data_IF_911145692219
#
_entry.id   IF_911145692219
#
_cell.length_a   1.000
_cell.length_b   1.000
_cell.length_c   1.000
_cell.angle_alpha   90.00
_cell.angle_beta   90.00
_cell.angle_gamma   90.00
#
_symmetry.space_group_name_H-M   'P 1'
#
loop_
_entity.id
_entity.type
_entity.pdbx_description
1 polymer ?
#
# COMPACT_ATOMS: atom_id res chain seq x y z
N UNK A 1 -36.82 -13.18 26.86
CA UNK A 1 -35.86 -11.91 26.96
C UNK A 1 -35.79 -11.55 25.99
N UNK A 2 -35.86 -9.70 25.81
CA UNK A 2 -35.20 -8.75 24.87
C UNK A 2 -34.25 -8.78 24.90
N UNK A 3 -32.97 -8.56 24.43
CA UNK A 3 -31.75 -7.96 24.15
C UNK A 3 -31.74 -6.67 23.79
N UNK A 4 -31.08 -5.88 24.57
CA UNK A 4 -31.15 -3.99 24.53
C UNK A 4 -29.78 -4.45 23.70
N UNK A 5 -29.75 -4.41 22.41
CA UNK A 5 -28.40 -4.17 21.34
C UNK A 5 -27.91 -2.55 21.76
N UNK A 6 -26.89 -2.32 22.37
CA UNK A 6 -26.54 -0.52 22.48
C UNK A 6 -25.57 -0.87 21.12
N UNK A 7 -25.36 0.29 20.00
CA UNK A 7 -24.82 0.28 19.23
C UNK A 7 -24.00 1.92 19.86
N UNK A 8 -22.79 1.42 19.71
CA UNK A 8 -21.91 2.51 20.85
C UNK A 8 -20.81 3.05 19.29
N UNK A 9 -21.51 3.99 18.48
CA UNK A 9 -20.75 4.96 17.48
C UNK A 9 -19.55 5.68 18.14
N UNK A 10 -18.17 5.18 17.68
CA UNK A 10 -16.93 5.51 17.95
C UNK A 10 -16.74 6.67 17.04
N UNK A 11 -15.96 7.30 17.32
CA UNK A 11 -16.02 8.49 16.24
C UNK A 11 -14.10 9.09 16.99
N UNK A 12 -13.40 8.46 15.73
CA UNK A 12 -12.21 8.89 15.57
C UNK A 12 -11.45 9.94 14.96
N UNK A 13 -11.33 11.09 15.59
CA UNK A 13 -10.50 12.46 14.64
C UNK A 13 -9.43 12.61 15.00
N UNK A 14 -8.55 13.07 14.32
CA UNK A 14 -7.09 13.19 14.45
C UNK A 14 -6.09 13.19 12.73
N UNK A 15 -5.12 13.51 13.03
CA UNK A 15 -4.29 13.53 12.15
C UNK A 15 -3.76 12.05 12.53
N UNK A 16 -3.60 11.13 11.44
CA UNK A 16 -3.12 9.83 11.19
C UNK A 16 -1.16 9.87 11.12
N UNK A 17 -0.59 8.93 10.96
CA UNK A 17 0.77 8.75 10.41
C UNK A 17 1.00 9.93 9.75
N UNK A 18 2.05 10.24 9.63
CA UNK A 18 2.94 11.04 8.68
C UNK A 18 4.02 10.23 7.96
N UNK A 19 3.87 9.56 6.50
CA UNK A 19 5.04 9.46 5.98
C UNK A 19 6.18 10.28 5.57
N UNK A 20 7.40 10.82 6.20
CA UNK A 20 8.66 11.35 5.35
C UNK A 20 9.06 11.11 4.67
N UNK A 21 10.01 10.83 3.45
CA UNK A 21 10.65 10.25 2.55
C UNK A 21 11.09 10.72 1.96
N UNK A 22 12.48 10.06 1.73
CA UNK A 22 13.58 11.02 -0.01
C UNK A 22 13.75 9.85 -0.88
N UNK A 23 13.47 10.12 -1.67
CA UNK A 23 13.91 9.15 -3.26
C UNK A 23 15.32 9.47 -4.05
N UNK A 24 16.24 8.84 -4.36
CA UNK A 24 17.37 8.64 -4.77
C UNK A 24 17.48 8.09 -6.18
N UNK A 25 17.79 8.59 -7.21
CA UNK A 25 17.69 8.07 -8.53
C UNK A 25 19.52 7.37 -8.53
N UNK A 26 19.73 6.24 -8.31
CA UNK A 26 20.86 5.97 -8.63
C UNK A 26 21.60 5.68 -9.61
N UNK A 27 20.71 4.98 -10.60
CA UNK A 27 21.13 4.56 -11.77
C UNK A 27 19.67 4.97 -13.33
N UNK A 28 20.43 5.41 -14.25
CA UNK A 28 19.45 5.33 -15.40
C UNK A 28 20.60 4.82 -16.80
N UNK A 29 19.90 3.56 -17.26
CA UNK A 29 20.23 3.57 -17.85
C UNK A 29 18.79 2.66 -19.41
N UNK A 30 19.91 2.27 -20.29
CA UNK A 30 18.83 1.15 -20.88
C UNK A 30 17.70 0.22 -20.70
N UNK A 31 18.52 -0.13 -20.11
CA UNK A 31 17.97 -1.17 -19.17
C UNK A 31 16.42 -1.13 -17.95
N UNK A 32 16.73 0.28 -17.55
CA UNK A 32 15.67 0.87 -16.81
C UNK A 32 15.94 1.80 -15.66
N UNK A 33 15.65 2.19 -15.02
CA UNK A 33 15.91 3.25 -13.72
C UNK A 33 15.83 2.80 -12.60
N UNK A 34 16.46 2.71 -11.84
CA UNK A 34 17.19 2.12 -10.13
C UNK A 34 17.15 3.21 -9.80
N UNK A 35 16.47 3.17 -8.57
CA UNK A 35 16.33 3.93 -7.08
C UNK A 35 16.09 3.67 -6.17
N UNK A 36 16.60 4.29 -5.03
CA UNK A 36 16.61 3.90 -3.43
C UNK A 36 15.71 5.32 -2.66
N UNK A 37 14.97 4.83 -2.04
CA UNK A 37 13.69 5.27 -1.09
C UNK A 37 14.19 5.08 0.30
N UNK A 38 14.90 6.09 1.08
CA UNK A 38 14.39 6.22 2.77
C UNK A 38 13.11 6.69 3.04
N UNK A 39 12.57 6.03 4.01
CA UNK A 39 11.12 6.44 4.89
C UNK A 39 11.19 6.84 6.31
N UNK A 40 10.46 7.30 7.13
CA UNK A 40 10.45 7.50 8.19
C UNK A 40 8.80 7.96 8.88
N UNK A 41 7.66 6.98 9.26
CA UNK A 41 7.14 6.93 9.39
C UNK A 41 6.58 7.61 11.13
N UNK A 42 6.29 8.53 11.33
CA UNK A 42 5.81 9.37 12.55
C UNK A 42 4.67 9.02 12.79
N UNK A 43 4.44 8.83 14.23
CA UNK A 43 3.25 8.47 14.43
C UNK A 43 2.31 10.07 15.11
N UNK A 44 0.82 10.32 14.67
CA UNK A 44 0.28 11.28 14.74
C UNK A 44 0.27 11.67 16.11
N UNK A 45 -0.38 12.18 16.89
CA UNK A 45 -1.27 12.67 18.18
C UNK A 45 -2.44 12.17 18.61
N UNK A 46 -2.28 11.31 17.98
CA UNK A 46 -3.89 9.74 18.69
C UNK A 46 -3.54 9.38 19.85
N UNK A 47 -4.39 8.79 20.46
CA UNK A 47 -4.23 7.50 21.49
C UNK A 47 -4.27 6.13 20.74
N UNK A 48 -2.94 5.52 21.60
CA UNK A 48 -2.80 3.91 21.06
C UNK A 48 -4.12 3.07 21.54
N UNK A 49 -4.83 3.75 22.38
CA UNK A 49 -6.13 3.02 23.00
C UNK A 49 -7.60 3.32 22.69
N UNK A 50 -7.66 4.49 21.70
CA UNK A 50 -8.60 4.72 21.34
C UNK A 50 -9.35 3.32 20.25
N UNK A 51 -10.61 3.15 20.41
CA UNK A 51 -11.05 2.17 20.27
C UNK A 51 -11.38 1.98 18.47
N UNK A 52 -10.57 2.93 17.49
CA UNK A 52 -10.58 3.16 16.23
C UNK A 52 -9.19 4.38 16.26
N UNK A 53 -8.07 3.75 16.68
CA UNK A 53 -6.94 4.56 16.10
C UNK A 53 -6.41 4.92 14.84
N UNK A 54 -6.37 5.81 14.63
CA UNK A 54 -6.07 6.91 13.31
C UNK A 54 -4.61 6.06 12.74
N UNK A 55 -3.76 5.31 13.52
CA UNK A 55 -2.83 4.19 13.04
C UNK A 55 -2.04 3.92 13.43
N UNK A 56 -0.66 3.09 13.42
CA UNK A 56 -0.14 2.08 14.40
C UNK A 56 0.97 2.95 16.09
N UNK A 57 0.51 3.83 16.14
CA UNK A 57 1.05 4.69 16.61
C UNK A 57 2.86 4.63 16.95
N UNK A 58 3.65 4.37 16.36
CA UNK A 58 4.75 3.81 16.72
C UNK A 58 5.56 4.67 15.17
N UNK A 59 6.96 4.60 15.59
CA UNK A 59 8.04 5.12 14.51
C UNK A 59 8.55 3.84 13.79
N UNK A 60 8.32 3.89 12.47
CA UNK A 60 8.63 3.09 11.76
C UNK A 60 9.97 3.96 10.80
N UNK A 61 10.68 2.95 10.06
CA UNK A 61 12.39 3.03 8.99
C UNK A 61 12.09 2.43 7.95
N UNK A 62 11.90 3.00 6.64
CA UNK A 62 11.90 1.98 5.68
C UNK A 62 13.20 2.21 4.96
N UNK A 63 13.68 1.24 4.28
CA UNK A 63 14.37 1.50 2.49
C UNK A 63 13.82 1.02 2.12
N UNK A 64 13.64 1.20 0.58
CA UNK A 64 13.35 0.45 -0.76
C UNK A 64 14.19 0.52 -1.69
N UNK A 65 14.32 -0.66 -2.64
CA UNK A 65 15.24 -0.69 -4.11
C UNK A 65 14.06 -0.18 -4.71
N UNK A 66 13.73 0.63 -5.55
CA UNK A 66 13.14 0.72 -6.87
C UNK A 66 13.52 0.39 -8.31
N UNK A 67 12.58 -0.28 -9.28
CA UNK A 67 12.94 -0.57 -10.57
C UNK A 67 12.14 0.00 -11.63
N UNK A 68 11.99 0.69 -12.44
CA UNK A 68 11.38 0.90 -13.13
C UNK A 68 11.64 0.76 -14.85
N UNK A 69 10.93 0.39 -15.81
CA UNK A 69 11.50 0.25 -17.40
C UNK A 69 10.25 0.52 -18.09
N UNK A 70 10.20 1.51 -19.05
CA UNK A 70 9.63 1.55 -20.28
C UNK A 70 9.69 0.35 -21.24
N UNK A 71 8.88 -0.22 -21.66
CA UNK A 71 8.63 -1.40 -22.40
C UNK A 71 8.51 -1.00 -24.14
N UNK A 72 8.84 -0.24 -24.31
CA UNK A 72 8.32 0.79 -26.02
C UNK A 72 9.82 0.17 -26.44
N UNK A 73 10.25 0.56 -27.59
CA UNK A 73 8.74 0.30 -28.25
C UNK A 73 8.07 -0.93 -28.68
N UNK A 74 8.69 -2.15 -28.10
CA UNK A 74 8.29 -3.55 -28.01
C UNK A 74 6.87 -3.81 -27.55
N UNK A 75 6.11 -3.09 -27.02
CA UNK A 75 5.31 -3.34 -25.79
C UNK A 75 4.99 -2.15 -25.69
N UNK A 76 3.57 -1.17 -25.56
CA UNK A 76 3.37 -0.10 -25.24
C UNK A 76 3.06 0.11 -23.73
N UNK A 77 3.86 -0.08 -23.27
CA UNK A 77 3.85 -0.04 -21.38
C UNK A 77 4.79 -0.05 -21.00
N UNK A 78 5.04 -0.63 -19.34
CA UNK A 78 6.06 -0.60 -18.71
C UNK A 78 6.04 -1.91 -17.68
N UNK A 79 7.16 -1.76 -16.81
CA UNK A 79 7.44 -2.73 -15.65
C UNK A 79 7.66 -1.65 -14.56
N UNK A 80 7.33 -2.41 -13.26
CA UNK A 80 8.01 -1.98 -12.27
C UNK A 80 8.01 -2.76 -11.44
N UNK A 81 9.08 -2.95 -10.08
CA UNK A 81 9.31 -3.87 -9.17
C UNK A 81 9.99 -2.87 -8.10
N UNK A 82 9.40 -3.13 -6.62
CA UNK A 82 10.13 -2.40 -5.38
C UNK A 82 10.01 -4.03 -4.68
N UNK A 83 11.05 -3.99 -3.43
CA UNK A 83 11.49 -4.50 -2.53
C UNK A 83 12.28 -3.40 -1.22
N UNK A 84 11.45 -3.86 -0.17
CA UNK A 84 11.60 -2.72 0.97
C UNK A 84 11.53 -3.31 2.22
N UNK A 85 12.58 -3.06 3.19
CA UNK A 85 12.87 -3.72 4.45
C UNK A 85 11.82 -2.37 5.76
N UNK A 86 11.31 -2.98 6.33
CA UNK A 86 10.65 -1.79 7.22
C UNK A 86 10.68 -2.47 8.54
N UNK A 87 11.63 -1.12 9.61
CA UNK A 87 12.09 -1.92 10.56
C UNK A 87 10.59 -1.09 10.94
N UNK A 88 9.87 -1.99 12.43
CA UNK A 88 9.05 -1.12 13.45
C UNK A 88 9.53 -1.03 14.83
N UNK A 89 9.53 0.32 15.54
CA UNK A 89 9.93 0.49 16.80
C UNK A 89 8.61 -0.25 17.72
N UNK A 90 9.31 -0.50 18.52
CA UNK A 90 7.84 -1.36 19.62
C UNK A 90 7.68 -2.90 19.02
N UNK A 91 6.29 -2.84 19.07
CA UNK A 91 5.53 -4.17 19.71
C UNK A 91 5.10 -4.94 17.88
N UNK A 92 4.96 -4.36 16.99
CA UNK A 92 4.82 -5.11 15.56
C UNK A 92 6.01 -5.55 15.25
N UNK A 93 5.90 -6.39 14.13
CA UNK A 93 7.18 -7.07 13.20
C UNK A 93 7.31 -6.48 12.43
N UNK A 94 9.01 -6.27 12.16
CA UNK A 94 9.47 -5.88 11.30
C UNK A 94 8.50 -6.27 9.87
N UNK A 95 8.69 -5.63 8.54
CA UNK A 95 8.23 -6.22 7.50
C UNK A 95 9.12 -6.18 6.32
N UNK A 96 9.21 -7.23 5.20
CA UNK A 96 9.63 -7.19 4.46
C UNK A 96 8.18 -6.80 3.15
N UNK A 97 8.45 -5.78 2.48
CA UNK A 97 7.35 -5.21 1.60
C UNK A 97 7.78 -5.07 0.02
N UNK A 98 6.85 -5.42 -1.14
CA UNK A 98 7.20 -5.80 -1.79
C UNK A 98 6.19 -4.99 -2.84
N UNK A 99 6.28 -5.11 -4.43
CA UNK A 99 5.43 -4.45 -5.60
C UNK A 99 5.84 -5.19 -6.45
N UNK A 100 4.83 -5.85 -7.36
CA UNK A 100 5.60 -5.62 -8.82
C UNK A 100 4.35 -5.31 -9.75
N UNK A 101 4.97 -4.49 -10.66
CA UNK A 101 3.81 -4.12 -11.35
C UNK A 101 4.20 -3.95 -13.05
N UNK A 102 3.01 -4.24 -13.69
CA UNK A 102 2.80 -3.82 -15.45
C UNK A 102 1.43 -3.23 -16.10
N UNK A 103 2.00 -2.25 -16.46
CA UNK A 103 0.85 -1.45 -17.18
C UNK A 103 0.58 -1.30 -18.74
N UNK A 104 0.17 -1.81 -19.43
CA UNK A 104 0.10 -1.79 -21.09
C UNK A 104 -1.06 -0.88 -22.06
N UNK A 105 -0.63 -0.35 -22.41
CA UNK A 105 -2.05 0.80 -23.29
C UNK A 105 -2.64 0.00 -24.13
N UNK A 106 -3.58 -0.99 -24.45
CA UNK A 106 -4.38 -1.27 -25.11
C UNK A 106 -4.76 -0.65 -26.49
N UNK A 107 -4.97 0.35 -26.19
CA UNK A 107 -5.33 1.53 -27.48
C UNK A 107 -4.73 2.82 -26.65
N UNK A 108 -4.99 3.80 -27.54
CA UNK A 108 -4.77 5.10 -27.01
C UNK A 108 -5.14 5.66 -26.00
N UNK A 109 -6.58 4.55 -25.88
CA UNK A 109 -7.55 5.68 -24.75
C UNK A 109 -7.65 4.74 -23.61
N UNK A 110 -7.02 3.59 -24.02
CA UNK A 110 -7.48 2.25 -22.86
C UNK A 110 -6.27 2.17 -22.68
N UNK A 111 -6.22 1.59 -21.30
CA UNK A 111 -5.03 0.85 -20.93
C UNK A 111 -5.03 0.02 -19.54
N UNK A 112 -4.23 -1.07 -19.31
CA UNK A 112 -4.67 -2.05 -18.34
C UNK A 112 -3.64 -2.03 -17.39
N UNK A 113 -3.54 -2.79 -15.72
CA UNK A 113 -2.68 -2.41 -15.01
C UNK A 113 -2.93 -3.45 -14.28
N UNK A 114 -1.43 -4.16 -13.94
CA UNK A 114 -1.83 -5.64 -13.12
C UNK A 114 -0.55 -5.12 -11.84
N UNK A 115 -0.94 -5.46 -10.85
CA UNK A 115 -0.38 -4.97 -9.86
C UNK A 115 -0.03 -6.10 -8.75
N UNK A 116 1.13 -6.48 -8.40
CA UNK A 116 0.72 -7.71 -7.16
C UNK A 116 1.59 -6.85 -6.08
N UNK A 117 1.60 -6.32 -5.04
CA UNK A 117 1.79 -5.90 -3.95
C UNK A 117 1.73 -6.78 -2.61
N UNK A 118 2.45 -6.51 -1.29
CA UNK A 118 2.44 -7.41 0.17
C UNK A 118 3.36 -6.66 0.53
N UNK A 119 3.16 -7.81 1.93
CA UNK A 119 3.58 -7.37 3.33
C UNK A 119 4.05 -8.80 3.48
N UNK A 120 4.95 -9.10 3.98
CA UNK A 120 5.46 -10.27 4.64
C UNK A 120 6.41 -9.93 6.01
N UNK A 121 4.89 -10.16 7.18
CA UNK A 121 6.25 -10.08 8.39
C UNK A 121 7.41 -10.59 8.60
N UNK A 122 8.41 -10.18 9.57
CA UNK A 122 9.42 -11.00 9.88
C UNK A 122 9.10 -11.90 11.22
N UNK A 123 8.06 -11.53 12.15
CA UNK A 123 7.77 -12.26 12.98
C UNK A 123 8.62 -12.19 13.96
N UNK A 124 9.36 -11.32 14.31
CA UNK A 124 10.27 -10.64 15.48
C UNK A 124 9.44 -9.69 16.39
N UNK A 125 8.00 -9.44 16.09
CA UNK A 125 7.17 -9.00 16.56
C UNK A 125 6.46 -9.66 18.15
N UNK A 126 6.46 -8.65 19.38
CA UNK A 126 5.40 -9.44 19.94
C UNK A 126 4.45 -9.94 19.86
N UNK A 127 3.85 -11.27 20.81
CA UNK A 127 2.85 -12.21 20.39
C UNK A 127 1.56 -11.32 20.30
N UNK A 128 1.25 -10.76 21.36
CA UNK A 128 -0.02 -9.88 21.53
C UNK A 128 0.38 -8.38 21.07
N UNK A 129 -0.80 -7.82 20.87
CA UNK A 129 -1.35 -6.53 20.13
C UNK A 129 -1.41 -5.97 21.79
N UNK A 130 -0.54 -4.93 21.69
CA UNK A 130 -0.86 -4.59 23.38
C UNK A 130 -2.05 -2.89 22.63
N UNK A 131 -1.85 -2.23 21.70
CA UNK A 131 -2.78 -1.22 21.08
C UNK A 131 -3.79 -1.14 21.11
N UNK A 132 -4.62 -2.31 21.86
CA UNK A 132 -6.15 -2.70 21.78
C UNK A 132 -6.96 -2.35 20.14
N UNK A 133 -6.31 -2.58 19.39
CA UNK A 133 -6.72 -2.28 18.50
C UNK A 133 -7.57 -3.77 17.30
N UNK A 134 -8.84 -4.25 17.39
CA UNK A 134 -8.99 -5.09 17.44
C UNK A 134 -8.86 -5.82 15.86
N UNK A 135 -8.59 -4.33 15.15
CA UNK A 135 -7.60 -4.88 13.48
C UNK A 135 -6.49 -5.42 13.78
N UNK A 136 -5.48 -4.88 14.29
CA UNK A 136 -4.22 -4.49 14.17
C UNK A 136 -3.60 -5.82 14.95
N UNK A 137 -2.46 -6.09 13.88
CA UNK A 137 -1.97 -7.95 15.18
C UNK A 137 -0.62 -7.64 14.43
N UNK A 138 0.82 -7.69 15.55
CA UNK A 138 2.02 -7.31 15.46
C UNK A 138 2.59 -7.97 14.63
N UNK A 139 1.87 -9.58 13.82
CA UNK A 139 2.72 -10.16 12.94
C UNK A 139 1.30 -10.42 12.04
N UNK A 140 1.57 -9.89 10.92
CA UNK A 140 0.08 -10.50 9.50
C UNK A 140 1.46 -10.33 8.43
N UNK A 141 0.53 -11.43 7.16
CA UNK A 141 1.08 -11.24 6.09
C UNK A 141 0.21 -10.92 5.24
N UNK A 142 0.27 -9.85 3.90
CA UNK A 142 -0.80 -9.62 3.20
C UNK A 142 -0.74 -9.78 1.99
N UNK A 143 -1.04 -10.35 0.79
CA UNK A 143 -0.45 -10.24 -0.52
C UNK A 143 -2.48 -9.82 -1.40
N UNK A 144 -1.68 -9.01 -2.27
CA UNK A 144 -3.27 -8.15 -3.13
C UNK A 144 -2.84 -8.60 -4.34
N UNK A 145 -3.55 -8.53 -5.51
CA UNK A 145 -3.25 -8.36 -6.89
C UNK A 145 -4.21 -7.18 -6.95
N UNK A 146 -4.13 -6.24 -7.56
CA UNK A 146 -4.81 -4.94 -8.03
C UNK A 146 -4.66 -5.20 -10.04
N UNK A 147 -6.31 -5.20 -10.66
CA UNK A 147 -5.94 -5.85 -12.12
C UNK A 147 -7.12 -4.40 -12.31
N UNK A 148 -7.10 -3.66 -13.13
CA UNK A 148 -7.19 -2.48 -13.30
C UNK A 148 -7.49 -2.26 -14.68
N UNK A 149 -8.38 -1.83 -15.08
CA UNK A 149 -8.85 -0.97 -16.39
C UNK A 149 -8.81 0.45 -16.36
N UNK A 150 -8.26 1.73 -17.41
CA UNK A 150 -8.63 2.61 -17.14
C UNK A 150 -8.79 3.30 -18.54
N UNK A 151 -9.71 4.32 -18.45
CA UNK A 151 -10.32 5.05 -19.91
C UNK A 151 -9.49 6.59 -19.61
N UNK A 152 -8.24 6.87 -20.72
CA UNK A 152 -7.88 8.30 -21.24
C UNK A 152 -9.12 8.76 -21.63
N UNK A 153 -9.87 9.45 -20.99
CA UNK A 153 -11.51 10.31 -21.23
C UNK A 153 -10.78 11.39 -22.08
N UNK A 154 -9.57 11.89 -21.84
CA UNK A 154 -8.90 12.80 -22.50
C UNK A 154 -7.72 12.77 -22.24
N UNK A 155 -6.93 14.13 -22.59
CA UNK A 155 -5.33 14.71 -22.43
C UNK A 155 -5.10 14.78 -20.80
N UNK A 156 -6.28 15.26 -20.31
CA UNK A 156 -6.24 15.62 -18.41
C UNK A 156 -6.61 14.94 -17.83
N UNK A 157 -8.06 14.27 -18.15
CA UNK A 157 -8.62 13.32 -17.13
C UNK A 157 -8.94 11.53 -17.66
N UNK A 158 -9.43 11.19 -16.61
CA UNK A 158 -9.96 9.40 -17.16
C UNK A 158 -10.55 8.67 -16.11
N UNK A 159 -11.18 7.92 -16.21
CA UNK A 159 -11.38 7.01 -15.58
C UNK A 159 -10.82 5.61 -14.90
N UNK A 160 -10.97 4.67 -14.23
CA UNK A 160 -10.31 3.81 -13.58
C UNK A 160 -11.01 2.92 -13.19
N UNK A 161 -11.20 1.56 -13.07
CA UNK A 161 -12.39 0.47 -12.22
C UNK A 161 -10.68 -0.50 -12.22
N UNK A 162 -11.16 -1.22 -10.90
CA UNK A 162 -10.47 -2.09 -10.64
C UNK A 162 -10.59 -3.21 -9.71
N UNK A 163 -9.85 -4.43 -9.66
CA UNK A 163 -10.46 -5.38 -9.23
C UNK A 163 -9.55 -5.94 -7.94
N UNK A 164 -9.36 -6.39 -6.49
CA UNK A 164 -8.60 -6.49 -5.97
C UNK A 164 -8.70 -7.48 -5.26
N UNK A 165 -8.55 -8.45 -5.50
CA UNK A 165 -8.33 -9.80 -4.49
C UNK A 165 -7.23 -10.05 -3.33
N UNK A 166 -7.19 -10.05 -2.39
CA UNK A 166 -6.27 -10.97 -1.52
C UNK A 166 -6.13 -12.14 -2.21
N UNK A 167 -4.84 -12.15 -2.30
CA UNK A 167 -4.12 -13.62 -2.77
C UNK A 167 -3.45 -14.29 -1.72
N UNK A 168 -3.24 -13.79 -0.40
CA UNK A 168 -2.65 -14.81 1.09
C UNK A 168 -3.19 -13.43 2.15
N UNK A 169 -3.58 -14.10 3.39
CA UNK A 169 -3.62 -13.68 4.49
C UNK A 169 -2.89 -14.09 5.32
N UNK A 170 -1.93 -13.95 6.77
CA UNK A 170 -2.39 -14.82 7.61
C UNK A 170 -2.29 -13.71 9.06
N UNK A 171 -3.02 -13.90 9.96
CA UNK A 171 -3.35 -13.16 10.90
C UNK A 171 -3.87 -11.43 10.77
N UNK A 172 -5.02 -11.60 9.17
CA UNK A 172 -5.31 -10.92 8.88
C UNK A 172 -7.02 -10.91 8.05
N UNK A 173 -7.78 -10.00 7.84
CA UNK A 173 -8.61 -10.29 6.80
C UNK A 173 -8.75 -9.99 5.15
N UNK A 174 -8.89 -11.33 4.98
CA UNK A 174 -9.17 -11.25 3.35
C UNK A 174 -9.93 -11.14 3.09
N UNK A 175 -10.35 -10.82 1.55
CA UNK A 175 -11.45 -10.41 0.59
C UNK A 175 -10.65 -9.50 -0.57
N UNK A 176 -12.51 -9.04 -1.40
CA UNK A 176 -11.86 -8.57 -2.98
C UNK A 176 -12.43 -7.19 -2.64
N UNK A 177 -11.97 -6.16 -2.88
CA UNK A 177 -12.40 -4.91 -3.11
C UNK A 177 -12.34 -4.15 -4.45
N UNK A 178 -13.29 -3.91 -4.84
CA UNK A 178 -14.07 -3.37 -6.11
C UNK A 178 -13.60 -1.82 -6.31
N UNK A 179 -13.12 -1.09 -7.05
CA UNK A 179 -12.80 0.84 -7.03
C UNK A 179 -13.21 1.29 -8.36
N UNK A 180 -13.72 2.26 -8.17
CA UNK A 180 -14.41 3.18 -9.36
C UNK A 180 -13.55 4.49 -9.10
N UNK A 181 -12.77 5.23 -9.68
CA UNK A 181 -11.70 6.57 -9.83
C UNK A 181 -11.99 7.00 -10.33
N UNK A 182 -11.28 8.22 -10.79
CA UNK A 182 -11.56 9.20 -11.28
C UNK A 182 -10.08 9.85 -11.29
N UNK A 183 -9.32 10.18 -12.43
CA UNK A 183 -8.13 10.81 -12.41
C UNK A 183 -7.54 12.30 -12.65
N UNK A 184 -7.04 13.20 -12.48
CA UNK A 184 -6.91 14.42 -13.65
C UNK A 184 -5.16 14.26 -13.31
N UNK A 185 -4.51 14.63 -14.80
CA UNK A 185 -3.17 14.80 -15.12
C UNK A 185 -3.03 16.43 -15.07
N UNK A 186 -2.10 16.81 -14.22
CA UNK A 186 -1.46 17.92 -14.60
C UNK A 186 -0.51 18.67 -15.76
N UNK A 187 -0.74 18.67 -16.38
CA UNK A 187 0.34 19.55 -17.69
C UNK A 187 1.08 19.79 -17.24
#
# INVERSE_FOLDING_TARGET
MRGLVIWVLSKGQGIGDIDLGVRYKILDRAFGIVSGQALVKIPGGYGKTDPLPLGSGQYDYELKLLYGRSLYPVIPGYCNAEIGYRWRVGDPSDEIRYLLELGIDITKNIYTRAKLDGIRSRENGKKYDSSGNPTATNNFDLGKLDLAVGWKVSSTWGVEASYVPSLYGKNTSVGVTYSLGVYLKTP
#
